data_IF_856927414758
#
_entry.id   IF_856927414758
#
_cell.length_a   1.000
_cell.length_b   1.000
_cell.length_c   1.000
_cell.angle_alpha   90.00
_cell.angle_beta   90.00
_cell.angle_gamma   90.00
#
_symmetry.space_group_name_H-M   'P 1'
#
loop_
_entity.id
_entity.type
_entity.pdbx_description
1 polymer ?
#
# COMPACT_ATOMS: atom_id res chain seq x y z
N UNK A 1 -9.67 34.03 12.66
CA UNK A 1 -9.64 33.22 12.29
C UNK A 1 -8.81 32.20 11.67
N UNK A 2 -9.15 30.88 12.03
CA UNK A 2 -8.27 29.48 11.83
C UNK A 2 -8.11 29.50 10.28
N UNK A 3 -7.33 30.00 9.67
CA UNK A 3 -6.65 29.50 8.78
C UNK A 3 -7.11 27.62 7.92
N UNK A 4 -7.98 27.38 7.36
CA UNK A 4 -8.57 26.12 6.79
C UNK A 4 -7.38 25.48 6.20
N UNK A 5 -5.97 25.16 6.62
CA UNK A 5 -5.31 24.36 5.78
C UNK A 5 -5.94 22.50 5.48
N UNK A 6 -6.01 22.24 4.10
CA UNK A 6 -6.38 21.40 3.44
C UNK A 6 -5.55 20.36 3.99
N UNK A 7 -6.54 19.21 4.70
CA UNK A 7 -5.98 18.50 5.37
C UNK A 7 -4.98 17.33 4.49
N UNK A 8 -3.91 17.13 4.86
CA UNK A 8 -3.12 15.98 3.76
C UNK A 8 -3.95 15.16 3.64
N UNK A 9 -4.01 14.72 2.15
CA UNK A 9 -4.24 13.49 1.64
C UNK A 9 -3.19 12.55 1.23
N UNK A 10 -3.47 10.82 1.05
CA UNK A 10 -3.11 10.08 1.03
C UNK A 10 -2.47 9.94 -0.74
N UNK A 11 -0.54 9.71 -0.88
CA UNK A 11 -0.26 10.35 -2.27
C UNK A 11 -0.55 9.18 -3.19
N UNK A 12 -1.10 9.05 -3.90
CA UNK A 12 -1.41 7.69 -5.16
C UNK A 12 -0.30 7.72 -5.83
N UNK A 13 0.75 8.95 -5.78
CA UNK A 13 1.86 8.40 -6.75
C UNK A 13 3.16 8.25 -5.86
N UNK A 14 3.08 8.26 -4.89
CA UNK A 14 4.25 7.99 -3.93
C UNK A 14 4.47 7.45 -2.12
N UNK A 15 4.22 5.87 -2.92
CA UNK A 15 3.73 5.11 -1.76
C UNK A 15 5.03 4.28 -1.80
N UNK A 16 4.85 3.71 -0.37
CA UNK A 16 5.76 2.88 0.09
C UNK A 16 5.15 2.26 0.81
N UNK A 17 4.64 0.55 -0.03
CA UNK A 17 4.07 -0.42 1.18
C UNK A 17 5.00 -1.45 1.86
N UNK A 18 4.51 -1.27 2.99
CA UNK A 18 5.67 -2.13 3.72
C UNK A 18 4.80 -3.92 4.66
N UNK A 19 6.05 -4.53 5.17
CA UNK A 19 5.23 -5.99 6.12
C UNK A 19 6.65 -6.01 6.40
N UNK A 20 6.12 -6.54 7.84
CA UNK A 20 7.30 -6.82 8.82
C UNK A 20 7.22 -8.41 9.26
N UNK A 21 8.13 -9.08 9.44
CA UNK A 21 8.62 -10.43 10.30
C UNK A 21 9.16 -10.14 11.56
N UNK A 22 8.73 -10.75 12.41
CA UNK A 22 9.13 -10.45 13.71
C UNK A 22 8.99 -12.04 14.63
N UNK A 23 10.11 -11.92 15.62
CA UNK A 23 9.86 -12.99 16.46
C UNK A 23 9.58 -12.31 18.14
N UNK A 24 8.88 -12.99 18.89
CA UNK A 24 8.78 -12.97 20.57
C UNK A 24 9.77 -13.30 21.27
N UNK A 25 9.97 -13.89 22.39
CA UNK A 25 11.00 -14.66 23.29
C UNK A 25 9.51 -14.89 24.34
N UNK A 26 8.59 -14.93 24.07
CA UNK A 26 7.68 -15.16 24.84
C UNK A 26 6.95 -16.01 24.31
N UNK A 27 6.69 -17.39 25.12
CA UNK A 27 5.38 -18.39 24.69
C UNK A 27 4.65 -18.47 25.83
N UNK A 28 3.28 -17.97 24.80
CA UNK A 28 1.88 -18.06 25.19
C UNK A 28 1.31 -19.16 26.11
N UNK A 29 1.21 -19.77 27.40
CA UNK A 29 0.70 -20.94 28.01
C UNK A 29 -0.65 -21.55 27.10
N UNK A 30 -1.36 -20.64 26.56
CA UNK A 30 -2.55 -21.06 25.44
C UNK A 30 -2.17 -21.30 24.35
N UNK A 31 -1.00 -21.05 23.46
CA UNK A 31 -0.78 -21.28 22.26
C UNK A 31 -0.82 -19.68 21.52
N UNK A 32 -1.45 -18.47 21.72
CA UNK A 32 -1.61 -17.40 21.39
C UNK A 32 -0.44 -16.77 20.92
N UNK A 33 -1.12 -15.86 20.13
CA UNK A 33 -0.28 -14.55 20.08
C UNK A 33 0.41 -13.85 21.31
N UNK A 34 1.58 -13.66 21.12
CA UNK A 34 2.28 -12.35 22.26
C UNK A 34 2.04 -11.35 21.77
N UNK A 35 1.52 -10.81 23.32
CA UNK A 35 1.66 -9.12 23.36
C UNK A 35 2.78 -8.60 22.33
N UNK A 36 2.53 -7.27 21.20
CA UNK A 36 2.71 -6.65 20.25
C UNK A 36 4.07 -6.06 20.93
N UNK A 37 4.30 -6.04 21.97
CA UNK A 37 5.37 -5.01 22.62
C UNK A 37 6.39 -6.37 22.88
N UNK A 38 6.28 -7.42 22.64
CA UNK A 38 7.50 -7.95 23.16
C UNK A 38 8.54 -8.68 21.76
N UNK A 39 7.21 -8.50 20.80
CA UNK A 39 7.95 -8.70 19.47
C UNK A 39 9.12 -7.75 18.87
N UNK A 40 10.04 -8.21 18.38
CA UNK A 40 10.99 -7.28 17.83
C UNK A 40 11.15 -7.80 16.30
N UNK A 41 11.19 -7.17 15.53
CA UNK A 41 11.55 -7.20 14.03
C UNK A 41 12.91 -7.67 13.39
N UNK A 42 12.83 -8.70 12.53
CA UNK A 42 13.99 -9.55 11.82
C UNK A 42 13.93 -9.37 10.54
N UNK A 43 12.54 -9.03 9.93
CA UNK A 43 13.14 -8.85 8.36
C UNK A 43 11.95 -7.65 8.78
N UNK A 44 12.53 -6.62 7.25
CA UNK A 44 11.21 -5.93 7.60
C UNK A 44 11.50 -5.69 5.35
N UNK A 45 10.26 -6.39 4.56
CA UNK A 45 10.48 -5.67 2.94
C UNK A 45 9.93 -4.72 2.73
N UNK A 46 9.71 -3.70 1.78
CA UNK A 46 9.24 -2.93 1.26
C UNK A 46 9.34 -2.54 0.02
N UNK A 47 8.54 -2.21 -0.51
CA UNK A 47 7.95 -1.56 -2.52
C UNK A 47 7.81 -0.53 -2.44
N UNK A 48 8.78 0.32 -2.85
CA UNK A 48 8.12 1.72 -3.53
C UNK A 48 7.73 1.30 -4.80
N UNK A 49 6.66 2.10 -4.82
CA UNK A 49 6.27 2.63 -5.99
C UNK A 49 5.72 4.14 -6.38
N UNK A 50 6.97 4.58 -7.13
CA UNK A 50 6.71 6.26 -7.89
C UNK A 50 6.07 5.99 -9.03
N UNK A 51 5.21 7.03 -9.26
CA UNK A 51 4.64 6.98 -10.65
C UNK A 51 4.82 8.50 -10.99
N UNK A 52 5.39 8.72 -12.45
CA UNK A 52 6.21 9.56 -13.15
C UNK A 52 4.90 10.30 -13.50
N UNK A 53 5.45 11.65 -14.39
CA UNK A 53 4.40 12.60 -14.81
C UNK A 53 3.84 12.05 -16.29
N UNK A 54 4.59 10.82 -16.76
CA UNK A 54 3.65 9.85 -17.95
C UNK A 54 2.82 8.94 -17.30
N UNK A 55 2.54 8.66 -15.92
CA UNK A 55 1.55 7.62 -15.42
C UNK A 55 2.33 6.39 -15.21
N UNK A 56 3.48 6.49 -15.63
CA UNK A 56 4.10 4.99 -15.48
C UNK A 56 4.79 4.44 -14.04
N UNK A 57 4.78 3.35 -13.54
CA UNK A 57 5.21 3.30 -12.22
C UNK A 57 6.36 2.64 -12.60
N UNK A 58 7.55 2.97 -10.95
CA UNK A 58 8.81 2.37 -10.83
C UNK A 58 8.64 2.03 -9.80
N UNK A 59 8.94 0.75 -9.42
CA UNK A 59 9.10 -0.40 -8.48
C UNK A 59 10.51 -0.59 -7.71
N UNK A 60 10.94 -0.66 -6.37
CA UNK A 60 11.71 -1.50 -6.00
C UNK A 60 11.53 -1.68 -5.00
N UNK A 61 12.32 -3.10 -4.70
CA UNK A 61 12.05 -3.95 -3.87
C UNK A 61 13.36 -4.05 -2.68
N UNK A 62 13.00 -3.74 -1.51
CA UNK A 62 13.81 -3.26 -0.36
C UNK A 62 13.64 -4.17 0.30
N UNK A 63 14.59 -5.33 0.80
CA UNK A 63 14.51 -5.77 2.10
C UNK A 63 15.19 -5.99 2.89
N UNK A 64 15.00 -5.29 4.57
CA UNK A 64 16.23 -5.03 5.64
C UNK A 64 16.08 -5.99 6.59
N UNK A 65 17.28 -6.80 7.15
CA UNK A 65 17.38 -7.66 8.37
C UNK A 65 18.01 -7.10 9.25
N UNK A 66 17.18 -6.48 10.33
CA UNK A 66 17.07 -5.80 11.87
C UNK A 66 18.74 -6.73 12.10
N UNK A 67 18.84 -7.94 12.21
CA UNK A 67 19.74 -8.72 12.76
C UNK A 67 21.02 -8.64 12.18
N UNK A 68 21.20 -8.29 11.11
CA UNK A 68 22.64 -8.13 10.29
C UNK A 68 22.85 -6.97 9.75
N UNK A 69 22.26 -5.84 10.01
CA UNK A 69 22.06 -4.63 9.42
C UNK A 69 22.12 -3.42 10.76
N UNK A 70 23.30 -3.03 10.69
CA UNK A 70 23.29 -1.53 11.49
C UNK A 70 22.98 -0.09 11.39
N UNK A 71 22.66 -0.51 10.26
CA UNK A 71 21.89 1.20 9.44
C UNK A 71 20.24 0.75 9.00
N UNK A 72 19.56 -0.59 9.77
CA UNK A 72 18.32 -0.41 9.11
C UNK A 72 17.44 0.03 9.57
N UNK A 73 17.69 1.02 10.30
CA UNK A 73 16.33 2.09 10.79
C UNK A 73 16.93 2.98 10.38
N UNK A 74 18.09 3.49 9.82
CA UNK A 74 18.36 4.36 8.54
C UNK A 74 18.26 4.25 7.17
N UNK A 75 18.18 2.95 6.91
CA UNK A 75 17.41 2.46 5.62
C UNK A 75 16.29 2.54 5.39
N UNK A 76 15.44 1.95 6.51
CA UNK A 76 14.01 2.01 6.80
C UNK A 76 13.64 3.51 6.54
N UNK A 77 13.92 4.37 6.98
CA UNK A 77 13.86 6.36 7.14
C UNK A 77 13.59 6.88 6.08
N UNK A 78 15.04 5.91 4.96
CA UNK A 78 14.97 6.90 3.93
C UNK A 78 13.90 6.69 2.78
N UNK A 79 13.80 5.02 2.83
CA UNK A 79 12.36 4.27 2.12
C UNK A 79 10.85 5.38 2.52
N UNK A 80 10.42 5.74 3.26
CA UNK A 80 9.75 6.66 4.37
C UNK A 80 9.92 8.10 3.40
N UNK A 81 11.15 8.23 3.38
CA UNK A 81 10.65 9.76 3.09
C UNK A 81 9.85 10.35 2.20
N UNK A 82 9.07 11.06 2.08
CA UNK A 82 8.06 11.84 0.87
C UNK A 82 7.50 10.85 0.54
N UNK A 83 7.00 10.07 1.09
CA UNK A 83 6.22 9.03 0.64
C UNK A 83 4.52 8.21 1.41
N UNK A 84 3.57 8.09 1.16
CA UNK A 84 3.00 7.60 1.75
C UNK A 84 2.88 6.03 1.98
N UNK A 85 3.14 5.75 3.45
CA UNK A 85 2.93 4.16 4.28
C UNK A 85 2.09 3.49 4.19
N UNK A 86 1.98 2.22 3.25
CA UNK A 86 0.52 1.39 3.17
C UNK A 86 1.21 0.10 4.32
N UNK A 87 0.72 -0.44 4.63
CA UNK A 87 0.26 -2.16 5.34
C UNK A 87 -0.83 -2.37 5.26
N UNK A 88 -0.41 -3.55 5.77
CA UNK A 88 -1.79 -4.35 6.04
C UNK A 88 -2.05 -5.14 7.43
N UNK A 89 -2.00 -4.34 8.41
CA UNK A 89 -1.87 -4.12 9.87
C UNK A 89 -1.03 -3.43 10.88
N UNK A 90 -0.26 -2.25 10.08
CA UNK A 90 1.12 -1.43 10.18
C UNK A 90 -0.05 -0.77 11.88
N UNK A 91 -1.53 -0.10 11.91
CA UNK A 91 -1.51 0.21 13.46
C UNK A 91 -1.70 -0.23 14.45
N UNK A 92 -2.15 -1.51 13.73
CA UNK A 92 -2.64 -2.99 15.14
C UNK A 92 -0.92 -3.16 15.59
N UNK A 93 -0.05 -3.32 14.99
CA UNK A 93 1.25 -4.06 15.05
C UNK A 93 2.65 -4.05 14.37
N UNK A 94 2.62 -3.23 13.10
CA UNK A 94 3.85 -3.23 12.20
C UNK A 94 4.38 -1.70 12.71
N UNK A 95 4.28 -0.51 12.98
CA UNK A 95 4.63 0.54 13.73
C UNK A 95 4.90 0.53 15.00
N UNK A 96 4.16 0.50 15.55
CA UNK A 96 4.27 0.08 17.03
C UNK A 96 5.55 -0.52 17.43
N UNK A 97 5.54 -1.80 16.50
CA UNK A 97 6.61 -2.67 17.05
C UNK A 97 7.90 -2.08 16.69
N UNK A 98 7.90 -1.59 15.52
CA UNK A 98 9.10 -0.85 14.69
C UNK A 98 9.67 0.36 15.30
N UNK A 99 8.77 1.14 16.10
CA UNK A 99 8.63 2.34 16.53
C UNK A 99 9.80 1.98 18.15
N UNK A 100 8.90 0.92 18.85
CA UNK A 100 9.48 0.38 20.07
C UNK A 100 10.81 0.00 19.79
N UNK A 101 11.18 -0.54 18.88
CA UNK A 101 11.98 -1.30 18.67
C UNK A 101 13.88 -0.21 18.10
N UNK A 102 13.08 0.83 17.29
CA UNK A 102 14.26 2.07 17.33
C UNK A 102 14.34 2.66 18.54
N UNK A 103 13.73 2.99 19.36
CA UNK A 103 13.88 3.37 20.61
C UNK A 103 14.57 2.39 21.23
N UNK A 104 14.67 1.36 21.45
CA UNK A 104 15.56 0.51 22.37
C UNK A 104 17.04 0.45 21.74
N UNK A 105 17.11 0.29 20.58
CA UNK A 105 18.32 0.87 19.55
C UNK A 105 19.16 2.01 19.77
N UNK A 106 18.19 3.11 20.34
CA UNK A 106 18.32 4.33 20.19
C UNK A 106 18.70 5.12 19.33
N UNK A 107 17.61 4.91 18.25
CA UNK A 107 17.23 5.07 17.16
C UNK A 107 16.19 6.63 16.65
N UNK A 108 17.01 7.73 17.42
CA UNK A 108 15.86 8.56 17.72
C UNK A 108 15.63 9.19 16.28
N UNK A 109 16.38 9.20 15.31
CA UNK A 109 16.03 10.31 13.94
C UNK A 109 15.22 10.31 13.33
N UNK A 110 14.13 9.55 13.68
CA UNK A 110 13.23 8.66 12.47
C UNK A 110 11.86 9.63 12.35
N UNK A 111 12.35 10.49 11.97
CA UNK A 111 10.86 11.48 11.89
C UNK A 111 9.43 11.10 10.69
N UNK A 112 10.02 10.17 9.26
CA UNK A 112 8.90 9.57 8.84
C UNK A 112 8.42 8.20 9.26
N UNK A 113 8.62 7.33 10.15
CA UNK A 113 8.18 6.16 10.79
C UNK A 113 7.67 6.96 11.94
N UNK A 114 7.87 8.02 12.62
CA UNK A 114 7.48 8.60 13.78
C UNK A 114 5.81 9.00 13.26
N UNK A 115 6.32 9.65 12.42
CA UNK A 115 4.72 10.53 11.65
C UNK A 115 3.63 9.31 11.15
N UNK A 116 4.07 8.45 10.51
CA UNK A 116 3.30 7.22 10.23
C UNK A 116 2.98 6.80 11.63
N UNK A 117 3.83 6.44 12.24
CA UNK A 117 3.55 6.09 14.03
C UNK A 117 1.91 6.34 14.54
N UNK A 118 2.43 7.92 14.36
CA UNK A 118 1.45 8.67 15.56
C UNK A 118 0.16 9.72 14.80
N UNK A 119 0.23 8.99 13.24
CA UNK A 119 -0.63 9.27 12.75
C UNK A 119 -2.40 8.76 13.16
N UNK A 120 -3.64 9.34 13.27
CA UNK A 120 -5.18 9.01 13.76
C UNK A 120 -5.16 8.21 12.80
N UNK A 121 -5.35 7.19 13.87
CA UNK A 121 -6.28 5.53 12.79
C UNK A 121 -7.19 6.40 12.04
N UNK A 122 -7.38 7.73 12.25
CA UNK A 122 -8.91 8.17 11.20
C UNK A 122 -8.12 9.07 9.94
N UNK A 123 -7.23 9.12 9.97
CA UNK A 123 -6.20 9.83 8.95
C UNK A 123 -5.81 9.26 7.92
N UNK A 124 -5.01 9.08 6.82
CA UNK A 124 -4.44 8.47 5.91
C UNK A 124 -3.34 9.24 4.62
N UNK A 125 -3.04 10.18 5.26
CA UNK A 125 -1.96 11.12 4.67
C UNK A 125 -0.66 10.36 4.73
N UNK A 126 -0.46 9.84 5.45
CA UNK A 126 1.07 9.55 6.24
C UNK A 126 1.11 8.11 6.09
N UNK A 127 0.12 7.51 6.49
CA UNK A 127 -0.01 6.01 6.44
C UNK A 127 -1.48 5.59 6.70
N UNK A 128 -1.41 4.26 5.64
CA UNK A 128 -2.56 3.61 5.08
C UNK A 128 -2.61 2.23 5.38
N UNK A 129 -3.50 2.15 5.98
CA UNK A 129 -3.98 0.55 6.57
C UNK A 129 -4.75 -0.16 6.21
N UNK A 130 -4.67 -1.15 5.39
CA UNK A 130 -5.52 -1.83 4.84
C UNK A 130 -6.93 -2.60 5.56
N UNK A 131 -6.29 -3.10 6.39
CA UNK A 131 -7.17 -3.83 7.43
C UNK A 131 -8.08 -2.90 8.07
N UNK A 132 -7.58 -2.16 8.83
CA UNK A 132 -7.84 -1.08 9.34
C UNK A 132 -8.99 -0.28 8.35
N UNK A 133 -8.70 -0.05 6.95
CA UNK A 133 -9.38 0.56 5.85
C UNK A 133 -10.62 -0.56 5.75
N UNK A 134 -10.67 -1.51 5.45
CA UNK A 134 -11.38 -2.73 5.25
C UNK A 134 -12.70 -2.95 6.44
N UNK A 135 -12.07 -3.15 7.80
CA UNK A 135 -12.73 -3.50 8.42
C UNK A 135 -13.20 -2.57 9.44
N UNK A 136 -13.45 -1.06 8.53
CA UNK A 136 -13.72 -0.05 9.32
C UNK A 136 -13.05 0.91 10.63
N UNK A 137 -11.83 0.44 10.83
CA UNK A 137 -10.82 0.64 11.89
C UNK A 137 -10.84 0.14 13.00
N UNK A 138 -11.45 -1.67 12.63
CA UNK A 138 -11.35 -2.50 13.42
C UNK A 138 -13.42 -2.70 13.92
N UNK A 139 -14.23 -2.18 13.38
CA UNK A 139 -15.80 -2.50 13.90
C UNK A 139 -15.99 -3.88 12.99
N UNK A 140 -15.57 -4.53 11.88
CA UNK A 140 -15.54 -5.45 11.47
C UNK A 140 -14.27 -6.25 11.84
N UNK A 141 -14.85 -7.25 12.32
CA UNK A 141 -13.42 -8.16 13.05
C UNK A 141 -13.42 -9.38 12.32
N UNK A 142 -12.42 -10.46 12.99
CA UNK A 142 -12.08 -11.52 12.26
C UNK A 142 -11.07 -11.67 10.54
N UNK A 143 -10.91 -10.46 9.90
CA UNK A 143 -10.23 -10.50 8.64
C UNK A 143 -8.63 -10.17 8.74
N UNK A 144 -7.65 -11.12 7.94
CA UNK A 144 -6.34 -11.00 7.59
C UNK A 144 -6.11 -10.76 6.37
N UNK A 145 -4.91 -10.32 5.97
CA UNK A 145 -4.98 -10.09 4.50
C UNK A 145 -4.87 -11.35 3.88
N UNK A 146 -4.73 -12.34 3.97
CA UNK A 146 -4.95 -13.86 3.23
C UNK A 146 -6.20 -13.69 2.46
N UNK A 147 -7.09 -13.72 3.89
CA UNK A 147 -8.93 -13.71 3.67
C UNK A 147 -9.40 -12.41 2.76
N UNK A 148 -8.68 -11.12 3.08
CA UNK A 148 -9.20 -10.37 2.02
C UNK A 148 -8.26 -10.44 0.56
N UNK A 149 -7.45 -10.84 0.66
CA UNK A 149 -6.63 -11.17 -0.83
C UNK A 149 -7.44 -12.11 -1.42
N UNK A 150 -7.69 -13.46 -0.70
CA UNK A 150 -8.53 -14.80 -1.54
C UNK A 150 -9.95 -14.01 -1.57
N UNK A 151 -10.34 -13.49 -1.15
CA UNK A 151 -11.74 -12.49 -1.18
C UNK A 151 -11.90 -11.75 -3.22
N UNK A 152 -10.47 -11.48 -2.97
CA UNK A 152 -10.38 -10.33 -4.71
C UNK A 152 -9.76 -11.32 -5.80
N UNK A 153 -9.21 -12.44 -5.11
CA UNK A 153 -8.89 -13.33 -6.03
C UNK A 153 -7.18 -12.74 -6.36
N UNK A 154 -7.09 -12.15 -5.39
CA UNK A 154 -5.23 -11.64 -4.92
C UNK A 154 -4.58 -13.07 -4.54
N UNK A 155 -3.06 -13.50 -4.98
CA UNK A 155 -2.48 -14.48 -4.53
C UNK A 155 -2.32 -14.10 -3.21
N UNK A 156 -1.69 -14.55 -2.40
CA UNK A 156 -1.08 -14.95 -0.70
C UNK A 156 -0.38 -15.81 -0.17
N UNK A 157 0.08 -15.98 0.86
CA UNK A 157 0.94 -16.99 1.64
C UNK A 157 1.63 -18.31 0.47
N UNK A 158 2.44 -17.40 -0.54
CA UNK A 158 2.40 -18.67 -1.46
C UNK A 158 3.73 -19.26 -0.68
N UNK A 159 4.95 -19.09 0.15
CA UNK A 159 6.19 -19.48 0.52
C UNK A 159 6.05 -19.69 1.52
N UNK A 160 5.48 -19.54 2.41
CA UNK A 160 5.37 -20.20 4.18
C UNK A 160 4.13 -19.41 4.62
N UNK A 161 4.00 -19.65 6.08
CA UNK A 161 3.00 -19.49 7.09
C UNK A 161 3.89 -18.41 8.46
N UNK A 162 2.64 -17.08 8.86
CA UNK A 162 3.72 -16.29 9.43
C UNK A 162 3.78 -17.51 10.95
N UNK A 163 3.02 -18.48 11.34
CA UNK A 163 3.33 -18.81 12.44
C UNK A 163 4.74 -20.02 12.44
N UNK A 164 5.06 -20.14 11.33
CA UNK A 164 6.75 -20.83 11.23
C UNK A 164 7.79 -19.62 10.87
N UNK A 165 7.81 -19.04 11.13
CA UNK A 165 8.78 -17.74 10.98
C UNK A 165 9.66 -17.42 11.83
N UNK A 166 9.29 -18.02 13.46
CA UNK A 166 9.83 -18.21 14.27
C UNK A 166 11.06 -19.41 14.55
N UNK A 167 10.80 -20.78 14.06
CA UNK A 167 11.18 -21.47 13.35
C UNK A 167 11.74 -22.07 12.29
N UNK A 168 11.83 -20.94 11.40
CA UNK A 168 12.52 -20.70 9.83
C UNK A 168 14.27 -19.71 11.01
N UNK A 169 13.67 -18.64 11.49
CA UNK A 169 14.41 -17.96 12.26
C UNK A 169 15.51 -18.41 13.08
N UNK A 170 15.09 -19.51 13.48
CA UNK A 170 16.09 -20.55 14.66
C UNK A 170 17.17 -21.20 13.43
N UNK A 171 16.05 -21.99 12.47
CA UNK A 171 16.77 -22.68 11.54
C UNK A 171 17.80 -21.96 10.94
N UNK A 172 18.07 -21.02 10.78
CA UNK A 172 18.79 -19.70 9.98
C UNK A 172 18.12 -19.57 8.37
N UNK A 173 17.05 -20.36 8.35
CA UNK A 173 16.48 -19.83 7.11
C UNK A 173 15.63 -18.34 6.99
N UNK A 174 16.54 -17.21 6.63
CA UNK A 174 16.29 -15.93 7.06
C UNK A 174 16.22 -15.46 5.53
N UNK A 175 16.27 -16.61 4.52
CA UNK A 175 16.18 -16.24 3.23
C UNK A 175 14.72 -16.18 2.64
N UNK A 176 14.22 -17.53 3.37
CA UNK A 176 12.84 -17.87 3.28
C UNK A 176 12.20 -16.86 3.79
N UNK A 177 12.05 -16.34 5.10
CA UNK A 177 11.45 -15.02 5.50
C UNK A 177 11.73 -14.39 5.17
N UNK A 178 12.58 -13.64 3.96
CA UNK A 178 12.42 -12.76 3.02
C UNK A 178 11.81 -12.68 2.21
N UNK A 179 12.02 -13.82 1.54
CA UNK A 179 10.74 -14.49 0.23
C UNK A 179 9.21 -14.38 0.18
N UNK A 180 9.15 -14.78 2.09
CA UNK A 180 7.90 -14.76 2.41
C UNK A 180 7.39 -13.05 2.77
N UNK A 181 7.94 -12.68 3.42
CA UNK A 181 7.88 -10.72 3.81
C UNK A 181 7.41 -10.43 2.50
N UNK A 182 8.78 -10.37 1.30
CA UNK A 182 8.38 -9.62 -0.36
C UNK A 182 7.14 -9.53 -0.56
N UNK A 183 6.72 -11.57 -0.62
CA UNK A 183 5.22 -11.78 -0.98
C UNK A 183 4.09 -10.97 -0.43
N UNK A 184 3.79 -10.81 1.04
CA UNK A 184 3.22 -10.27 1.80
C UNK A 184 3.13 -9.02 1.37
N UNK A 185 4.27 -8.22 0.62
CA UNK A 185 4.52 -6.82 0.33
C UNK A 185 4.07 -6.81 -1.33
N UNK A 186 4.38 -7.44 -1.85
CA UNK A 186 2.94 -7.75 -3.19
C UNK A 186 1.48 -7.83 -3.10
N UNK A 187 1.14 -8.85 -2.00
CA UNK A 187 -0.39 -9.13 -1.76
C UNK A 187 -0.64 -7.85 -1.46
N UNK A 188 -0.09 -7.08 -0.46
CA UNK A 188 -0.47 -5.83 0.27
C UNK A 188 -0.25 -4.95 -0.87
N UNK A 189 0.45 -4.51 -2.10
CA UNK A 189 -0.16 -3.29 -3.45
C UNK A 189 -0.77 -3.81 -4.25
N UNK A 190 -1.10 -5.35 -4.11
CA UNK A 190 -2.30 -5.81 -5.29
C UNK A 190 -3.67 -5.16 -4.38
N UNK A 191 -3.94 -5.40 -3.26
CA UNK A 191 -4.81 -5.64 -2.50
C UNK A 191 -5.25 -3.85 -2.48
N UNK A 192 -3.97 -3.03 -2.49
CA UNK A 192 -4.41 -1.02 -2.53
C UNK A 192 -4.94 -1.40 -3.68
N UNK A 193 -4.42 -1.67 -5.24
CA UNK A 193 -5.05 -1.83 -6.17
C UNK A 193 -6.60 -1.70 -6.04
N UNK A 194 -7.14 -2.61 -5.35
CA UNK A 194 -8.44 -2.85 -5.53
C UNK A 194 -8.95 -2.04 -4.81
N UNK A 195 -8.59 -1.67 -3.64
CA UNK A 195 -9.06 -0.69 -2.62
C UNK A 195 -9.34 0.74 -3.40
N UNK A 196 -8.02 0.90 -3.45
CA UNK A 196 -8.30 2.81 -4.06
C UNK A 196 -9.16 2.70 -5.62
N UNK A 197 -9.59 1.74 -6.46
CA UNK A 197 -10.20 1.98 -7.25
C UNK A 197 -11.26 1.79 -6.82
N UNK A 198 -12.06 1.00 -5.88
CA UNK A 198 -13.38 1.13 -5.06
C UNK A 198 -13.50 2.58 -4.31
N UNK A 199 -12.58 3.44 -3.52
CA UNK A 199 -12.42 4.47 -2.57
C UNK A 199 -12.54 5.40 -4.02
N UNK A 200 -11.85 5.43 -5.33
CA UNK A 200 -11.98 6.68 -5.65
C UNK A 200 -13.17 6.33 -7.09
N UNK A 201 -13.73 5.37 -7.22
CA UNK A 201 -14.84 5.08 -8.08
C UNK A 201 -13.73 5.11 -9.52
N UNK A 202 -12.71 4.39 -9.97
CA UNK A 202 -11.80 4.58 -11.02
C UNK A 202 -10.95 3.29 -11.27
N UNK A 203 -11.27 2.36 -11.97
CA UNK A 203 -10.58 1.06 -12.51
C UNK A 203 -9.63 1.42 -12.89
N UNK A 204 -9.43 2.61 -13.28
CA UNK A 204 -7.67 2.29 -13.83
C UNK A 204 -6.54 2.59 -13.19
N UNK A 205 -7.08 3.36 -12.14
CA UNK A 205 -5.34 2.71 -10.74
C UNK A 205 -5.51 1.32 -10.77
N UNK A 206 -6.45 0.63 -10.89
CA UNK A 206 -6.28 -0.59 -10.44
C UNK A 206 -5.44 -1.58 -11.61
N UNK A 207 -5.96 -0.97 -12.71
CA UNK A 207 -5.30 -1.59 -14.04
C UNK A 207 -3.98 -0.83 -14.41
N UNK A 208 -3.94 0.16 -14.02
CA UNK A 208 -2.19 0.53 -14.04
C UNK A 208 -1.52 0.29 -13.05
N UNK A 209 -1.88 0.26 -12.04
CA UNK A 209 -0.78 -0.66 -11.05
C UNK A 209 -0.71 -2.08 -11.03
N UNK A 210 -1.74 -2.67 -11.30
CA UNK A 210 -1.23 -3.86 -11.31
C UNK A 210 -0.92 -4.71 -12.50
N UNK A 211 -0.74 -3.79 -14.09
CA UNK A 211 -0.14 -4.44 -15.15
C UNK A 211 0.77 -4.37 -15.27
N UNK A 212 1.22 -2.49 -14.50
CA UNK A 212 2.81 -2.57 -14.23
C UNK A 212 3.80 -3.14 -13.40
N UNK A 213 3.29 -3.35 -12.36
CA UNK A 213 3.69 -4.65 -11.19
C UNK A 213 3.78 -5.98 -11.56
N UNK A 214 2.81 -6.38 -12.34
CA UNK A 214 3.44 -8.24 -13.33
C UNK A 214 4.29 -7.71 -14.34
N UNK A 215 4.05 -6.76 -14.43
CA UNK A 215 5.32 -6.29 -15.72
C UNK A 215 6.80 -6.54 -15.39
N UNK A 216 7.19 -5.32 -13.93
CA UNK A 216 8.01 -5.93 -13.39
C UNK A 216 8.34 -6.80 -12.89
N UNK A 217 7.97 -7.50 -12.09
CA UNK A 217 7.59 -8.86 -11.74
C UNK A 217 8.66 -9.87 -12.76
N UNK A 218 7.84 -9.86 -13.81
CA UNK A 218 8.71 -10.64 -14.91
C UNK A 218 10.08 -10.23 -15.36
N UNK A 219 10.26 -9.10 -15.21
CA UNK A 219 11.52 -8.52 -15.77
C UNK A 219 12.30 -8.20 -14.80
N UNK A 220 12.47 -8.60 -13.39
CA UNK A 220 13.41 -9.07 -11.95
C UNK A 220 13.58 -9.94 -12.58
N UNK A 221 12.88 -11.22 -12.80
CA UNK A 221 13.17 -12.41 -12.56
C UNK A 221 13.06 -13.12 -10.70
N UNK A 222 12.58 -12.27 -10.47
CA UNK A 222 12.34 -12.92 -8.86
C UNK A 222 11.40 -14.16 -8.57
N UNK A 223 12.05 -15.39 -8.69
CA UNK A 223 11.42 -16.47 -9.00
C UNK A 223 10.08 -17.04 -7.84
N UNK A 224 10.31 -16.83 -6.90
CA UNK A 224 9.54 -16.28 -5.44
C UNK A 224 8.60 -15.43 -5.72
N UNK A 225 8.91 -14.17 -6.54
CA UNK A 225 7.43 -13.15 -6.76
C UNK A 225 6.17 -13.81 -7.95
N UNK A 226 7.13 -14.62 -8.85
CA UNK A 226 6.30 -15.11 -10.58
C UNK A 226 4.51 -15.06 -9.95
N UNK A 227 4.71 -16.24 -8.75
CA UNK A 227 3.10 -16.74 -8.89
C UNK A 227 2.16 -15.89 -8.36
N UNK A 228 2.61 -13.89 -8.07
CA UNK A 228 2.19 -13.10 -7.59
C UNK A 228 1.61 -12.36 -9.23
N UNK A 229 2.64 -12.80 -10.16
CA UNK A 229 2.00 -11.84 -11.84
C UNK A 229 0.95 -12.71 -12.47
N UNK A 230 0.76 -13.85 -11.63
CA UNK A 230 -0.76 -14.43 -12.52
C UNK A 230 -1.93 -14.09 -12.03
N UNK A 231 -2.35 -12.93 -12.26
CA UNK A 231 -3.45 -12.42 -12.31
C UNK A 231 -4.68 -13.11 -13.23
N UNK A 232 -5.39 -13.68 -12.97
CA UNK A 232 -6.85 -14.43 -13.81
C UNK A 232 -7.25 -13.90 -14.81
N UNK A 233 -7.55 -12.47 -14.54
CA UNK A 233 -8.33 -11.77 -15.26
C UNK A 233 -7.53 -10.20 -15.91
N UNK A 234 -6.32 -9.95 -16.10
CA UNK A 234 -5.70 -9.15 -16.30
C UNK A 234 -6.25 -8.45 -17.54
N UNK A 235 -6.43 -9.39 -18.65
CA UNK A 235 -6.76 -8.45 -19.82
C UNK A 235 -8.38 -8.24 -19.94
N UNK A 236 -8.83 -8.60 -18.99
CA UNK A 236 -10.54 -7.89 -18.93
C UNK A 236 -10.33 -6.93 -18.22
N UNK A 237 -9.43 -6.57 -17.14
CA UNK A 237 -8.93 -5.67 -16.28
C UNK A 237 -8.35 -4.57 -17.03
N UNK A 238 -7.56 -5.04 -18.00
CA UNK A 238 -7.26 -3.55 -18.77
C UNK A 238 -8.11 -3.30 -19.94
N UNK A 239 -9.08 -4.14 -20.24
CA UNK A 239 -9.95 -3.84 -21.63
C UNK A 239 -11.19 -2.86 -20.54
N UNK A 240 -11.62 -3.50 -19.66
CA UNK A 240 -12.58 -2.50 -18.92
C UNK A 240 -12.36 -1.22 -18.38
N UNK A 241 -10.83 -0.81 -17.68
CA UNK A 241 -10.45 0.41 -17.97
C UNK A 241 -10.07 1.20 -19.17
N UNK A 242 -9.77 0.68 -20.01
CA UNK A 242 -9.76 1.73 -21.40
C UNK A 242 -11.44 1.65 -22.02
N UNK A 243 -12.53 1.13 -21.80
CA UNK A 243 -13.83 1.48 -22.04
C UNK A 243 -14.14 2.50 -21.19
N UNK A 244 -13.65 2.25 -19.87
CA UNK A 244 -14.39 3.72 -18.59
C UNK A 244 -13.93 4.58 -18.93
N UNK A 245 -12.37 5.07 -19.50
CA UNK A 245 -11.76 5.98 -19.93
C UNK A 245 -12.38 6.80 -21.06
N UNK A 246 -12.72 5.90 -21.66
CA UNK A 246 -13.61 6.35 -23.12
C UNK A 246 -14.93 6.99 -23.11
N UNK A 247 -15.47 6.21 -22.43
CA UNK A 247 -16.46 6.62 -21.71
C UNK A 247 -16.59 7.72 -21.24
N UNK A 248 -15.66 8.27 -20.30
CA UNK A 248 -15.82 9.39 -19.25
C UNK A 248 -15.38 10.73 -19.99
N UNK A 249 -14.49 10.39 -21.03
CA UNK A 249 -13.39 11.16 -22.14
C UNK A 249 -14.87 11.82 -23.39
N UNK A 250 -15.93 10.74 -23.43
CA UNK A 250 -17.16 11.23 -24.25
C UNK A 250 -17.80 11.87 -23.50
N UNK A 251 -18.33 11.82 -21.97
CA UNK A 251 -19.00 12.56 -21.37
C UNK A 251 -18.35 14.13 -21.16
N UNK A 252 -16.96 14.21 -21.09
CA UNK A 252 -16.07 15.31 -20.77
C UNK A 252 -16.89 16.21 -22.10
N UNK A 253 -16.52 15.47 -23.07
CA UNK A 253 -16.41 16.33 -24.21
C UNK A 253 -18.47 16.99 -24.52
N UNK A 254 -19.16 16.18 -24.48
CA UNK A 254 -20.58 16.71 -24.09
C UNK A 254 -20.72 17.68 -23.36
N UNK A 255 -20.30 17.61 -21.77
CA UNK A 255 -20.34 18.61 -21.02
C UNK A 255 -19.50 20.15 -21.50
N UNK A 256 -18.29 20.14 -22.10
CA UNK A 256 -17.44 21.13 -22.38
C UNK A 256 -18.78 21.39 -24.19
N UNK A 257 -19.36 20.66 -24.53
CA UNK A 257 -20.06 21.35 -25.95
C UNK A 257 -21.41 22.08 -26.13
N UNK A 258 -21.98 21.38 -24.71
CA UNK A 258 -23.25 21.95 -24.04
C UNK A 258 -22.65 23.83 -23.36
N UNK A 259 -21.60 23.25 -22.08
CA UNK A 259 -20.88 24.88 -21.77
C UNK A 259 -20.78 25.85 -22.76
N UNK A 260 -20.19 25.40 -24.15
CA UNK A 260 -19.59 26.40 -25.15
C UNK A 260 -21.03 26.86 -25.69
N UNK A 261 -21.77 26.22 -26.14
CA UNK A 261 -23.23 26.32 -26.52
C UNK A 261 -24.25 27.67 -25.47
N UNK A 262 -23.85 26.91 -24.24
CA UNK A 262 -24.94 27.84 -23.08
C UNK A 262 -23.63 29.31 -23.33
N UNK A 263 -22.83 29.44 -22.94
CA UNK A 263 -21.96 30.30 -23.33
C UNK A 263 -22.07 31.86 -24.32
N UNK A 264 -22.28 31.02 -25.58
CA UNK A 264 -22.97 31.45 -26.98
C UNK A 264 -24.28 32.39 -27.00
N UNK A 265 -24.98 31.56 -26.16
CA UNK A 265 -26.22 31.81 -25.85
C UNK A 265 -26.51 33.15 -25.11
N UNK A 266 -25.94 33.06 -24.06
CA UNK A 266 -25.71 33.92 -22.72
C UNK A 266 -24.87 35.16 -23.62
N UNK A 267 -24.20 35.14 -24.31
CA UNK A 267 -23.86 36.43 -24.78
C UNK A 267 -24.71 37.15 -25.91
N UNK A 268 -25.37 36.30 -27.17
CA UNK A 268 -26.03 36.88 -27.76
C UNK A 268 -27.77 37.44 -26.93
N UNK A 269 -27.77 36.73 -25.77
CA UNK A 269 -28.85 37.44 -25.17
C UNK A 269 -28.07 39.01 -24.30
N UNK A 270 -27.10 38.80 -24.37
CA UNK A 270 -26.48 40.00 -23.59
C UNK A 270 -26.54 41.42 -24.49
N UNK A 271 -26.40 41.00 -25.83
CA UNK A 271 -26.30 41.79 -27.08
C UNK A 271 -27.81 42.74 -27.46
N UNK A 272 -28.34 41.82 -27.13
CA UNK A 272 -30.24 42.26 -27.25
C UNK A 272 -30.72 42.82 -26.20
N UNK A 273 -29.96 42.63 -25.58
CA UNK A 273 -30.49 43.34 -23.98
C UNK A 273 -29.66 45.18 -23.86
N UNK A 274 -28.85 45.25 -24.79
CA UNK A 274 -28.16 46.62 -25.05
C UNK A 274 -28.84 47.51 -26.05
N UNK A 275 -30.28 47.22 -26.62
CA UNK A 275 -30.82 48.13 -27.12
C UNK A 275 -32.35 48.53 -26.67
#
# INVERSE_FOLDING_TARGET
MSRYQPKAMFSDEHVVVIDIETISGEEMPDGGFPPWATHRPIVLSALTCDRNAFGEWQFEMTSIRFCEDEEAFETLERLLINRSVVTANGQGFYLPVLLLSAQSSRNFRLPSLTAAATESRYASAKHYDLLAKYSNNGAARGCSLAMLCDAVGVKSKVTAHGDEVGKLYYRKGIKTIVQYCEGDVISTTLLLAHYRAMEKGDISYHASLTSQIVRWINAEGHEHLLPFAEIEDLPGLLCFSLVDQLDAAIRQSELDAASRAKRKLDAEFSEITHY
#
